data_IF_645390364281
#
_entry.id   IF_645390364281
#
_cell.length_a   1.000
_cell.length_b   1.000
_cell.length_c   1.000
_cell.angle_alpha   90.00
_cell.angle_beta   90.00
_cell.angle_gamma   90.00
#
_symmetry.space_group_name_H-M   'P 1'
#
loop_
_entity.id
_entity.type
_entity.pdbx_description
1 polymer ?
#
# COMPACT_ATOMS: atom_id res chain seq x y z
N UNK A 1 -5.49 -16.27 13.91
CA UNK A 1 -5.18 -16.01 11.89
C UNK A 1 -5.97 -14.50 11.96
N UNK A 2 -5.06 -13.43 11.89
CA UNK A 2 -5.61 -11.97 11.43
C UNK A 2 -6.03 -11.86 10.28
N UNK A 3 -7.33 -11.61 10.37
CA UNK A 3 -8.09 -10.86 8.69
C UNK A 3 -7.18 -10.10 8.33
N UNK A 4 -6.71 -10.36 6.82
CA UNK A 4 -6.07 -8.90 6.29
C UNK A 4 -7.22 -8.89 5.92
N UNK A 5 -7.20 -7.07 6.20
CA UNK A 5 -8.27 -6.34 6.13
C UNK A 5 -7.79 -5.69 5.10
N UNK A 6 -8.09 -5.04 3.78
CA UNK A 6 -8.59 -4.06 2.75
C UNK A 6 -8.37 -2.74 3.30
N UNK A 7 -7.23 -2.30 3.09
CA UNK A 7 -6.69 -1.18 3.22
C UNK A 7 -7.76 0.18 2.43
N UNK A 8 -8.28 1.45 3.59
CA UNK A 8 -8.90 2.13 2.60
C UNK A 8 -8.07 3.17 2.40
N UNK A 9 -8.47 4.22 1.40
CA UNK A 9 -8.03 5.17 0.92
C UNK A 9 -7.21 6.24 2.24
N UNK A 10 -8.16 6.23 3.19
CA UNK A 10 -8.11 7.13 4.11
C UNK A 10 -6.68 6.81 5.28
N UNK A 11 -7.12 5.42 5.88
CA UNK A 11 -5.61 4.70 6.17
C UNK A 11 -3.90 4.84 5.35
N UNK A 12 -4.26 5.12 4.13
CA UNK A 12 -2.94 5.13 3.20
C UNK A 12 -2.68 6.77 3.34
N UNK A 13 -3.80 7.71 2.99
CA UNK A 13 -3.26 9.23 3.31
C UNK A 13 -2.61 9.72 4.68
N UNK A 14 -3.44 8.69 5.90
CA UNK A 14 -2.92 8.92 7.11
C UNK A 14 -1.10 8.24 6.83
N UNK A 15 -1.05 7.11 6.89
CA UNK A 15 0.45 6.86 6.28
C UNK A 15 1.40 7.76 5.42
N UNK A 16 0.72 7.96 4.53
CA UNK A 16 1.64 8.81 3.66
C UNK A 16 2.14 10.28 4.64
N UNK A 17 1.10 10.77 5.24
CA UNK A 17 1.04 12.01 6.00
C UNK A 17 2.34 11.73 7.09
N UNK A 18 2.41 10.78 7.78
CA UNK A 18 3.08 10.09 8.65
C UNK A 18 4.37 9.63 7.86
N UNK A 19 4.53 9.43 6.95
CA UNK A 19 5.79 9.57 5.81
C UNK A 19 6.44 11.13 5.22
N UNK A 20 5.77 11.86 5.58
CA UNK A 20 6.19 13.23 5.21
C UNK A 20 5.71 13.70 3.57
N UNK A 21 4.63 12.73 2.83
CA UNK A 21 4.37 12.73 1.39
C UNK A 21 3.09 13.88 1.52
N UNK A 22 3.80 15.07 0.09
CA UNK A 22 2.82 15.89 0.09
C UNK A 22 2.50 15.51 -1.51
N UNK A 23 1.47 16.26 -1.58
CA UNK A 23 0.29 16.11 -2.67
C UNK A 23 -0.41 14.78 -3.60
N UNK A 24 0.00 13.74 -2.48
CA UNK A 24 -0.62 12.66 -2.35
C UNK A 24 -2.37 12.51 -2.46
N UNK A 25 -3.24 13.16 -1.77
CA UNK A 25 -4.23 13.18 -1.71
C UNK A 25 -5.17 13.12 -3.19
N UNK A 26 -4.55 13.57 -4.22
CA UNK A 26 -5.22 13.15 -5.73
C UNK A 26 -4.82 12.62 -6.25
N UNK A 27 -3.70 11.50 -5.68
CA UNK A 27 -3.53 10.13 -6.34
C UNK A 27 -4.37 9.11 -6.09
N UNK A 28 -4.55 7.83 -7.14
CA UNK A 28 -5.29 6.60 -6.83
C UNK A 28 -4.77 6.22 -5.78
N UNK A 29 -5.17 5.12 -5.62
CA UNK A 29 -5.01 4.10 -4.41
C UNK A 29 -4.20 3.37 -4.85
N UNK A 30 -3.87 2.58 -5.80
CA UNK A 30 -2.63 1.93 -6.38
C UNK A 30 -1.19 2.93 -6.17
N UNK A 31 -1.08 3.90 -7.17
CA UNK A 31 -0.47 5.05 -6.84
C UNK A 31 0.05 5.81 -5.26
N UNK A 32 -1.21 5.78 -4.55
CA UNK A 32 -0.49 6.02 -2.88
C UNK A 32 0.18 4.72 -2.40
N UNK A 33 -0.30 3.79 -2.51
CA UNK A 33 0.34 2.49 -2.08
C UNK A 33 1.98 2.43 -2.99
N UNK A 34 1.93 2.61 -4.21
CA UNK A 34 3.45 2.73 -4.23
C UNK A 34 4.35 3.37 -3.90
N UNK A 35 3.66 4.81 -3.56
CA UNK A 35 4.39 6.20 -3.21
C UNK A 35 4.81 5.25 -1.74
N UNK A 36 4.02 4.65 -0.95
CA UNK A 36 4.29 4.30 0.39
C UNK A 36 5.13 3.32 0.06
N UNK A 37 5.19 2.27 -0.53
CA UNK A 37 6.18 1.70 -0.80
C UNK A 37 7.95 2.09 -0.81
N UNK A 38 8.05 2.52 -1.89
CA UNK A 38 9.07 3.42 -2.42
C UNK A 38 9.78 4.27 -0.99
N UNK A 39 8.64 4.86 -0.51
CA UNK A 39 9.05 5.77 0.64
C UNK A 39 9.66 5.18 2.13
N UNK A 40 8.74 3.94 2.35
CA UNK A 40 9.30 2.79 3.14
C UNK A 40 10.67 2.14 2.63
N UNK A 41 11.10 2.54 1.65
CA UNK A 41 12.64 1.49 0.78
C UNK A 41 11.95 0.30 0.24
N UNK A 42 10.83 -0.13 0.15
CA UNK A 42 10.30 -0.76 -0.39
C UNK A 42 10.02 -0.82 -2.02
N UNK A 43 10.01 -1.91 -2.84
CA UNK A 43 9.54 -2.22 -4.22
C UNK A 43 7.93 -1.69 -4.27
N UNK A 44 7.73 -1.24 -5.38
CA UNK A 44 6.66 -0.91 -5.22
C UNK A 44 5.81 -1.83 -6.11
N UNK A 45 6.25 -2.94 -5.83
CA UNK A 45 5.27 -3.88 -6.12
C UNK A 45 3.71 -4.36 -6.57
N UNK A 46 2.78 -3.61 -5.74
CA UNK A 46 1.66 -3.72 -5.82
C UNK A 46 0.59 -3.84 -6.87
N UNK A 47 -0.12 -4.90 -6.76
CA UNK A 47 -0.59 -5.70 -8.24
C UNK A 47 0.80 -5.26 -9.58
N UNK A 48 1.97 -5.97 -9.38
CA UNK A 48 2.94 -5.79 -10.11
C UNK A 48 2.94 -7.52 -10.10
N UNK A 49 2.86 -8.33 -9.12
CA UNK A 49 3.76 -9.88 -8.79
C UNK A 49 2.27 -10.74 -9.08
N UNK A 50 2.27 -11.71 -9.53
CA UNK A 50 1.49 -12.40 -9.74
C UNK A 50 2.17 -13.50 -8.49
N UNK A 51 0.96 -14.38 -7.93
CA UNK A 51 1.36 -15.40 -7.24
C UNK A 51 2.96 -14.23 -6.04
N UNK A 52 2.47 -13.63 -5.20
CA UNK A 52 3.23 -12.40 -4.15
C UNK A 52 3.17 -13.82 -3.01
N UNK A 53 4.48 -14.57 -2.57
CA UNK A 53 4.74 -15.10 -1.07
C UNK A 53 4.89 -14.13 0.13
N UNK A 54 5.16 -13.05 0.16
CA UNK A 54 5.25 -11.89 0.93
C UNK A 54 3.80 -11.92 2.36
N UNK A 55 4.35 -12.09 3.58
CA UNK A 55 3.41 -12.53 4.60
C UNK A 55 3.86 -12.03 5.59
N UNK A 56 4.19 -10.98 6.51
CA UNK A 56 2.86 -10.44 6.68
C UNK A 56 2.55 -9.11 5.65
N UNK A 57 1.87 -9.28 4.83
CA UNK A 57 1.96 -7.65 3.95
C UNK A 57 0.70 -6.79 4.20
N UNK A 58 0.65 -5.86 4.35
CA UNK A 58 -0.63 -4.98 4.49
C UNK A 58 -1.55 -4.94 3.51
N UNK A 59 -1.17 -4.53 2.55
CA UNK A 59 -1.93 -4.65 1.40
C UNK A 59 -2.09 -5.74 0.62
N UNK A 60 -2.19 -6.83 1.12
CA UNK A 60 -2.44 -8.18 0.46
C UNK A 60 -3.08 -8.64 0.09
N UNK A 61 -4.70 -8.38 1.48
CA UNK A 61 -5.83 -8.43 0.80
C UNK A 61 -6.59 -7.91 -0.20
N UNK A 62 -6.32 -6.58 -1.02
CA UNK A 62 -6.67 -5.98 -2.17
C UNK A 62 -5.89 -6.31 -3.17
N UNK A 63 -4.50 -6.56 -3.06
CA UNK A 63 -3.44 -6.74 -3.92
C UNK A 63 -3.40 -8.04 -4.76
N UNK A 64 -4.08 -9.32 -4.02
CA UNK A 64 -4.12 -10.73 -4.75
C UNK A 64 -6.14 -10.83 -4.42
N UNK A 65 -6.69 -9.79 -4.55
CA UNK A 65 -8.34 -9.79 -4.35
C UNK A 65 -8.91 -9.72 -5.72
#
# INVERSE_FOLDING_TARGET
MTAQKKVTKAELLAKAGELGLKGVAKKKKSDLIHTIQITEGNTDCFSRIPDCSVSPCLYRAECQA
#
